data_IF_567044123535
#
_entry.id   IF_567044123535
#
_cell.length_a   1.000
_cell.length_b   1.000
_cell.length_c   1.000
_cell.angle_alpha   90.00
_cell.angle_beta   90.00
_cell.angle_gamma   90.00
#
_symmetry.space_group_name_H-M   'P 1'
#
loop_
_entity.id
_entity.type
_entity.pdbx_description
1 polymer ?
#
# COMPACT_ATOMS: atom_id res chain seq x y z
N UNK A 1 -6.08 35.32 -15.57
CA UNK A 1 -6.10 34.31 -15.18
C UNK A 1 -5.54 33.16 -15.92
N UNK A 2 -5.83 32.38 -16.58
CA UNK A 2 -5.41 31.47 -17.50
C UNK A 2 -3.94 31.13 -17.93
N UNK A 3 -2.94 32.26 -17.80
CA UNK A 3 -1.57 32.42 -18.13
C UNK A 3 -1.48 31.82 -16.39
N UNK A 4 -1.43 32.27 -15.47
CA UNK A 4 -1.03 31.90 -13.79
C UNK A 4 -1.98 30.47 -14.01
N UNK A 5 -2.38 30.13 -14.07
CA UNK A 5 -3.11 28.33 -13.89
C UNK A 5 -2.20 27.72 -14.89
N UNK A 6 -1.97 28.34 -16.26
CA UNK A 6 -0.96 27.33 -16.93
C UNK A 6 0.37 27.19 -16.27
N UNK A 7 0.84 28.00 -15.34
CA UNK A 7 2.31 27.99 -14.94
C UNK A 7 2.24 27.16 -13.65
N UNK A 8 1.32 27.25 -12.90
CA UNK A 8 0.81 26.17 -11.92
C UNK A 8 1.06 25.34 -12.07
N UNK A 9 -0.03 24.64 -13.32
CA UNK A 9 0.34 23.26 -13.85
C UNK A 9 1.69 22.75 -14.02
N UNK A 10 2.52 23.21 -14.95
CA UNK A 10 3.76 23.00 -15.31
C UNK A 10 4.62 22.62 -14.46
N UNK A 11 4.72 23.68 -13.45
CA UNK A 11 5.39 23.38 -12.14
C UNK A 11 5.17 22.48 -11.24
N UNK A 12 3.55 22.14 -11.29
CA UNK A 12 2.89 20.43 -10.45
C UNK A 12 3.61 19.33 -10.95
N UNK A 13 3.46 19.29 -12.59
CA UNK A 13 3.73 18.65 -13.29
C UNK A 13 4.96 18.21 -13.40
N UNK A 14 6.24 19.26 -12.81
CA UNK A 14 7.58 18.88 -13.20
C UNK A 14 8.14 18.64 -11.50
N UNK A 15 7.40 19.13 -10.83
CA UNK A 15 7.85 18.22 -8.99
C UNK A 15 7.35 16.74 -9.80
N UNK A 16 6.56 16.30 -10.21
CA UNK A 16 6.09 15.18 -10.05
C UNK A 16 6.66 14.41 -11.14
N UNK A 17 7.56 14.64 -12.04
CA UNK A 17 8.70 13.66 -12.98
C UNK A 17 9.72 12.90 -11.98
N UNK A 18 10.26 13.92 -10.79
CA UNK A 18 11.60 12.50 -9.98
C UNK A 18 11.26 11.52 -9.87
N UNK A 19 9.90 11.39 -8.80
CA UNK A 19 9.27 10.55 -8.08
C UNK A 19 8.63 9.35 -9.49
N UNK A 20 8.05 10.03 -9.91
CA UNK A 20 7.48 8.84 -11.06
C UNK A 20 8.75 7.89 -11.76
N UNK A 21 9.81 8.51 -12.05
CA UNK A 21 11.05 8.17 -12.44
C UNK A 21 11.85 7.21 -11.46
N UNK A 22 12.21 7.62 -10.22
CA UNK A 22 12.45 6.57 -8.81
C UNK A 22 11.43 5.49 -9.05
N UNK A 23 10.14 5.80 -8.82
CA UNK A 23 9.07 4.70 -8.92
C UNK A 23 9.34 3.46 -9.51
N UNK A 24 9.57 3.91 -10.89
CA UNK A 24 9.78 2.96 -12.12
C UNK A 24 11.19 2.17 -11.97
N UNK A 25 12.31 2.79 -11.63
CA UNK A 25 13.76 2.64 -11.51
C UNK A 25 13.51 1.46 -10.52
N UNK A 26 13.01 2.13 -9.23
CA UNK A 26 13.03 0.65 -7.73
C UNK A 26 11.88 -0.74 -8.60
N UNK A 27 10.92 0.00 -8.83
CA UNK A 27 9.86 -1.18 -9.46
C UNK A 27 10.82 -2.12 -10.41
N UNK A 28 11.51 -1.76 -11.62
CA UNK A 28 12.36 -2.62 -12.16
C UNK A 28 13.64 -3.11 -11.11
N UNK A 29 14.33 -2.33 -10.70
CA UNK A 29 15.32 -3.29 -9.53
C UNK A 29 15.19 -4.30 -8.71
N UNK A 30 13.77 -3.67 -8.18
CA UNK A 30 13.12 -4.90 -7.23
C UNK A 30 12.72 -6.41 -8.19
N UNK A 31 11.91 -5.83 -9.35
CA UNK A 31 11.79 -7.12 -10.18
C UNK A 31 12.84 -8.05 -10.65
N UNK A 32 13.95 -7.36 -11.09
CA UNK A 32 15.14 -8.24 -11.68
C UNK A 32 15.85 -8.97 -10.26
N UNK A 33 15.93 -7.98 -8.86
CA UNK A 33 16.28 -8.62 -7.75
C UNK A 33 15.48 -9.73 -7.70
N UNK A 34 14.18 -9.82 -6.96
CA UNK A 34 13.10 -10.84 -6.85
C UNK A 34 13.07 -11.97 -8.12
N UNK A 35 13.52 -11.94 -9.54
CA UNK A 35 13.69 -12.76 -10.47
C UNK A 35 14.95 -13.81 -10.38
N UNK A 36 16.01 -12.61 -9.98
CA UNK A 36 17.06 -13.45 -10.00
C UNK A 36 17.42 -13.92 -8.75
N UNK A 37 16.61 -13.84 -6.95
CA UNK A 37 16.66 -14.40 -5.81
C UNK A 37 15.86 -15.83 -6.08
N UNK A 38 14.73 -15.75 -6.80
CA UNK A 38 14.03 -16.97 -7.29
C UNK A 38 14.75 -17.86 -8.09
N UNK A 39 15.51 -17.27 -8.94
CA UNK A 39 16.34 -18.49 -9.59
C UNK A 39 17.72 -18.88 -8.85
N UNK A 40 18.11 -18.09 -8.26
CA UNK A 40 19.01 -19.00 -7.23
C UNK A 40 18.23 -20.20 -6.53
N UNK A 41 17.21 -20.30 -6.09
CA UNK A 41 16.47 -21.45 -5.05
C UNK A 41 16.06 -22.42 -5.94
N UNK A 42 17.17 -23.44 -4.92
CA UNK A 42 16.31 -24.56 -5.68
C UNK A 42 14.76 -25.24 -5.49
N UNK A 43 14.15 -24.28 -6.23
CA UNK A 43 12.40 -24.82 -5.44
C UNK A 43 12.12 -26.69 -5.76
N UNK A 44 12.83 -27.08 -7.02
CA UNK A 44 12.20 -28.73 -6.72
C UNK A 44 12.57 -29.39 -5.04
N UNK A 45 13.94 -29.30 -4.69
CA UNK A 45 14.66 -29.82 -3.33
C UNK A 45 13.56 -28.89 -2.37
N UNK A 46 13.27 -27.54 -2.20
CA UNK A 46 12.59 -27.07 -1.64
C UNK A 46 11.23 -27.40 -0.91
N UNK A 47 10.48 -27.29 -2.52
CA UNK A 47 9.15 -28.14 -2.62
C UNK A 47 8.94 -29.50 -1.83
N UNK A 48 9.41 -30.63 -2.86
CA UNK A 48 9.91 -31.67 -2.22
C UNK A 48 10.10 -31.95 -0.72
N UNK A 49 11.46 -31.31 0.00
CA UNK A 49 11.45 -31.33 1.20
C UNK A 49 10.00 -30.43 2.50
N UNK A 50 9.54 -29.68 1.85
CA UNK A 50 8.78 -29.50 2.33
C UNK A 50 7.16 -29.92 2.77
N UNK A 51 6.87 -30.49 1.51
CA UNK A 51 5.59 -31.40 1.60
C UNK A 51 6.17 -32.57 1.60
N UNK A 52 7.19 -33.87 1.85
CA UNK A 52 7.62 -34.65 1.81
C UNK A 52 8.51 -35.15 2.90
N UNK A 53 9.00 -34.38 4.04
CA UNK A 53 9.89 -34.53 4.90
C UNK A 53 8.67 -34.91 6.43
N UNK A 54 10.26 -34.77 6.98
CA UNK A 54 9.30 -34.93 8.11
C UNK A 54 8.60 -34.16 9.02
N UNK A 55 6.80 -33.73 9.54
CA UNK A 55 6.39 -33.12 10.00
C UNK A 55 5.80 -32.34 9.01
N UNK A 56 5.53 -33.20 8.07
CA UNK A 56 4.79 -32.39 6.52
C UNK A 56 3.14 -31.60 6.71
N UNK A 57 2.70 -32.38 7.65
CA UNK A 57 1.33 -32.38 7.80
C UNK A 57 1.15 -30.66 8.78
N UNK A 58 2.13 -30.48 10.08
CA UNK A 58 1.96 -29.59 10.87
C UNK A 58 2.54 -28.37 9.68
N UNK A 59 3.43 -28.27 8.81
CA UNK A 59 3.60 -27.21 8.10
C UNK A 59 2.72 -26.76 6.73
N UNK A 60 2.07 -27.57 6.30
CA UNK A 60 0.83 -27.42 5.77
C UNK A 60 0.06 -26.87 6.00
N UNK A 61 -0.21 -27.30 7.68
CA UNK A 61 -1.49 -26.72 8.26
C UNK A 61 -1.07 -25.46 8.68
N UNK A 62 -0.22 -24.97 8.80
CA UNK A 62 0.65 -23.96 9.22
C UNK A 62 0.73 -22.58 8.32
N UNK A 63 1.33 -23.49 7.05
CA UNK A 63 0.97 -22.39 5.85
C UNK A 63 -0.67 -22.18 5.26
N UNK A 64 -1.55 -23.02 5.27
CA UNK A 64 -2.54 -22.89 5.50
C UNK A 64 -3.09 -21.71 6.54
N UNK A 65 -2.90 -22.25 7.67
CA UNK A 65 -3.37 -21.24 8.46
C UNK A 65 -3.26 -19.68 8.33
N UNK A 66 -1.53 -19.27 8.11
CA UNK A 66 -1.34 -17.90 7.85
C UNK A 66 -1.31 -18.01 6.63
N UNK A 67 -1.73 -18.45 5.33
CA UNK A 67 -2.55 -17.86 4.43
C UNK A 67 -4.20 -16.82 4.50
N UNK A 68 -4.91 -18.10 5.48
CA UNK A 68 -5.71 -17.69 5.35
C UNK A 68 -6.02 -15.85 6.71
N UNK A 69 -5.08 -16.18 7.47
CA UNK A 69 -5.00 -15.10 8.49
C UNK A 69 -3.56 -14.36 7.86
N UNK A 70 -3.35 -13.97 6.71
CA UNK A 70 -2.20 -13.22 6.15
C UNK A 70 -2.54 -11.82 6.51
N UNK A 71 -3.60 -11.29 6.80
CA UNK A 71 -3.73 -9.72 7.50
C UNK A 71 -3.30 -9.66 8.75
N UNK A 72 -3.18 -10.32 9.35
CA UNK A 72 -3.11 -10.13 10.75
C UNK A 72 -2.16 -10.58 11.42
N UNK A 73 -1.04 -11.13 10.11
CA UNK A 73 0.76 -11.42 10.65
C UNK A 73 1.05 -10.48 11.18
N UNK A 74 2.27 -10.63 11.55
CA UNK A 74 2.74 -9.38 12.49
C UNK A 74 3.65 -8.53 11.09
N UNK A 75 3.55 -7.41 11.29
CA UNK A 75 4.09 -5.81 10.50
C UNK A 75 3.10 -5.96 9.27
N UNK A 76 1.88 -6.88 9.14
CA UNK A 76 0.98 -6.68 7.48
C UNK A 76 0.25 -5.47 8.07
N UNK A 77 -0.49 -4.83 9.15
CA UNK A 77 -1.14 -3.83 9.32
C UNK A 77 -0.01 -2.79 8.96
N UNK A 78 0.93 -2.35 9.84
CA UNK A 78 2.25 -1.38 9.43
C UNK A 78 2.84 -1.00 7.58
N UNK A 79 2.69 -2.73 6.95
CA UNK A 79 2.39 -2.21 5.48
C UNK A 79 1.46 -1.80 4.94
N UNK A 80 -0.07 -2.02 5.46
CA UNK A 80 -1.04 -1.70 5.25
C UNK A 80 -0.99 -0.13 5.08
N UNK A 81 -0.94 0.50 6.02
CA UNK A 81 -0.65 1.57 6.18
C UNK A 81 0.33 2.54 6.27
N UNK A 82 1.37 1.66 5.46
CA UNK A 82 2.72 2.44 4.88
C UNK A 82 2.37 2.59 3.19
N UNK A 83 1.95 1.54 2.94
CA UNK A 83 1.39 1.06 1.65
C UNK A 83 0.33 2.49 1.02
N UNK A 84 -0.57 2.79 1.57
CA UNK A 84 -1.50 3.55 1.87
C UNK A 84 -0.90 4.95 1.33
N UNK A 85 0.24 4.99 2.16
CA UNK A 85 1.05 7.16 2.02
C UNK A 85 1.55 6.60 0.98
N UNK A 86 2.59 5.44 0.55
CA UNK A 86 3.38 5.56 -0.51
C UNK A 86 2.87 5.62 -1.84
N UNK A 87 1.34 4.79 -1.92
CA UNK A 87 0.50 4.88 -2.60
C UNK A 87 -0.02 6.01 -3.29
N UNK A 88 -0.56 6.92 -2.35
CA UNK A 88 -0.78 7.89 -2.86
C UNK A 88 -0.22 9.10 -3.06
N UNK A 89 1.59 9.46 -2.38
CA UNK A 89 2.43 10.38 -2.60
C UNK A 89 2.90 10.10 -4.14
N UNK A 90 3.23 8.47 -4.48
CA UNK A 90 3.97 8.32 -5.40
C UNK A 90 3.20 7.42 -6.85
N UNK A 91 2.40 7.15 -6.58
CA UNK A 91 1.86 6.11 -7.43
C UNK A 91 0.39 6.87 -8.07
N UNK A 92 -0.73 6.60 -7.21
CA UNK A 92 -1.96 7.47 -7.39
C UNK A 92 -1.92 8.98 -7.26
N UNK A 93 -2.07 9.55 -7.74
CA UNK A 93 -1.95 10.97 -7.60
C UNK A 93 -3.77 11.77 -7.10
N UNK A 94 -3.76 12.34 -6.50
CA UNK A 94 -5.01 13.14 -6.21
C UNK A 94 -5.39 13.73 -7.50
N UNK A 95 -6.61 14.01 -8.52
CA UNK A 95 -6.70 15.16 -9.48
C UNK A 95 -6.82 16.22 -8.36
N UNK A 96 -7.41 17.30 -9.65
CA UNK A 96 -7.60 18.81 -8.66
C UNK A 96 -9.31 18.13 -8.07
N UNK A 97 -9.82 18.43 -6.89
CA UNK A 97 -10.77 18.41 -6.49
C UNK A 97 -11.50 19.48 -6.98
N UNK A 98 -12.47 19.31 -7.58
CA UNK A 98 -13.82 20.31 -7.14
C UNK A 98 -14.86 20.28 -6.70
N UNK A 99 -15.90 21.25 -6.71
CA UNK A 99 -17.26 21.16 -5.60
C UNK A 99 -17.95 19.90 -5.48
N UNK A 100 -17.91 19.16 -6.38
CA UNK A 100 -18.59 17.98 -6.83
C UNK A 100 -18.16 17.20 -6.25
N UNK A 101 -16.96 16.69 -5.48
CA UNK A 101 -16.05 15.56 -4.87
C UNK A 101 -16.22 16.27 -3.17
N UNK A 102 -16.78 17.09 -2.80
CA UNK A 102 -16.77 17.18 -1.33
C UNK A 102 -17.68 15.96 -0.71
N UNK A 103 -19.04 15.53 -1.29
CA UNK A 103 -19.57 14.41 -0.57
C UNK A 103 -19.04 12.92 -1.33
N UNK A 104 -18.08 12.53 -2.28
CA UNK A 104 -17.88 11.99 -3.19
C UNK A 104 -16.96 10.35 -2.24
N UNK A 105 -17.31 9.79 -1.56
CA UNK A 105 -16.55 8.94 -0.77
C UNK A 105 -15.39 8.30 -1.86
N UNK A 106 -14.64 7.92 -0.52
CA UNK A 106 -13.20 6.87 -0.92
C UNK A 106 -13.66 5.65 -0.22
N UNK A 107 -14.02 4.45 -1.02
CA UNK A 107 -14.27 3.40 -0.75
C UNK A 107 -13.04 2.09 -0.41
N UNK A 108 -12.72 1.95 0.41
CA UNK A 108 -11.97 0.90 0.63
C UNK A 108 -12.33 -0.60 1.08
N UNK A 109 -12.24 -1.83 0.41
CA UNK A 109 -12.52 -2.75 0.71
C UNK A 109 -11.47 -3.47 1.77
N UNK A 110 -11.95 -4.61 2.90
CA UNK A 110 -11.10 -5.66 3.33
C UNK A 110 -12.24 -6.56 3.74
N UNK A 111 -11.71 -7.64 4.35
CA UNK A 111 -12.28 -8.79 4.30
C UNK A 111 -11.89 -9.23 6.26
N UNK A 112 -12.68 -10.11 6.74
CA UNK A 112 -12.53 -10.65 8.32
C UNK A 112 -11.92 -11.82 8.28
N UNK A 113 -10.39 -11.89 8.57
CA UNK A 113 -10.15 -13.08 8.66
C UNK A 113 -10.64 -14.11 10.14
N UNK A 114 -9.85 -15.47 9.69
CA UNK A 114 -10.61 -16.35 10.61
C UNK A 114 -10.27 -15.64 12.52
N UNK A 115 -9.26 -15.11 12.72
CA UNK A 115 -8.18 -14.05 13.69
C UNK A 115 -8.73 -12.99 13.97
N UNK A 116 -10.07 -12.19 13.07
CA UNK A 116 -10.38 -11.48 13.63
C UNK A 116 -11.92 -11.82 14.02
N UNK A 117 -12.24 -12.93 13.76
CA UNK A 117 -13.61 -12.94 14.86
C UNK A 117 -13.39 -13.69 15.68
N UNK A 118 -14.64 -13.08 16.77
CA UNK A 118 -14.85 -13.23 17.90
C UNK A 118 -15.54 -14.67 18.58
N UNK A 119 -15.38 -14.96 19.65
CA UNK A 119 -16.52 -15.95 19.89
C UNK A 119 -17.95 -15.67 19.82
N UNK A 120 -18.38 -14.82 18.99
CA UNK A 120 -19.93 -14.88 18.94
C UNK A 120 -19.67 -15.01 17.25
N UNK A 121 -18.72 -15.29 16.99
CA UNK A 121 -18.65 -15.37 15.29
C UNK A 121 -19.05 -14.21 14.28
N UNK A 122 -18.63 -12.87 15.69
CA UNK A 122 -18.87 -11.74 13.96
C UNK A 122 -17.39 -11.15 14.30
N UNK A 123 -17.42 -10.04 13.35
CA UNK A 123 -15.33 -9.69 13.51
C UNK A 123 -15.94 -8.56 15.07
N UNK A 124 -14.55 -9.15 15.55
CA UNK A 124 -14.63 -8.32 16.72
C UNK A 124 -14.26 -6.48 16.49
N UNK A 125 -15.10 -5.63 17.85
CA UNK A 125 -15.12 -4.72 17.76
C UNK A 125 -13.57 -3.96 17.88
N UNK A 126 -12.58 -4.18 17.87
CA UNK A 126 -11.50 -3.56 17.69
C UNK A 126 -10.69 -3.69 16.78
N UNK A 127 -10.91 -4.53 16.04
CA UNK A 127 -10.33 -5.18 14.70
C UNK A 127 -11.36 -3.94 13.86
N UNK A 128 -12.04 -3.76 13.57
CA UNK A 128 -12.70 -2.36 12.94
C UNK A 128 -12.24 -1.05 12.68
N UNK A 129 -10.93 -0.61 14.07
CA UNK A 129 -10.18 0.24 13.92
C UNK A 129 -9.02 -0.16 12.94
N UNK A 130 -8.47 -0.96 12.91
CA UNK A 130 -7.10 -1.41 12.02
C UNK A 130 -7.66 -1.10 10.25
N UNK A 131 -8.68 -1.73 10.15
CA UNK A 131 -9.50 -1.37 9.02
C UNK A 131 -9.79 0.36 8.72
N UNK A 132 -10.15 0.81 9.25
CA UNK A 132 -10.35 2.69 9.92
C UNK A 132 -9.54 2.98 9.42
N UNK A 133 -8.33 2.48 10.22
CA UNK A 133 -7.07 3.13 10.33
C UNK A 133 -6.40 3.45 8.31
N UNK A 134 -5.97 1.95 8.29
CA UNK A 134 -6.00 2.25 6.77
C UNK A 134 -6.65 2.93 5.50
N UNK A 135 -8.15 2.70 5.72
CA UNK A 135 -9.53 3.88 5.01
C UNK A 135 -8.77 5.47 5.28
N UNK A 136 -8.74 5.73 6.79
CA UNK A 136 -8.31 6.69 7.32
C UNK A 136 -7.18 7.64 6.20
N UNK A 137 -6.00 6.56 6.31
CA UNK A 137 -4.39 6.97 5.68
C UNK A 137 -4.82 7.22 3.84
N UNK A 138 -5.47 5.99 3.46
CA UNK A 138 -5.73 6.52 2.28
C UNK A 138 -6.30 7.56 1.95
N UNK A 139 -7.18 8.04 2.63
CA UNK A 139 -7.96 9.59 2.49
C UNK A 139 -7.40 10.60 3.01
N UNK A 140 -6.79 10.52 3.86
CA UNK A 140 -6.11 12.00 4.18
C UNK A 140 -4.72 12.49 3.09
N UNK A 141 -3.80 11.07 2.87
CA UNK A 141 -2.69 11.31 2.38
C UNK A 141 -3.61 11.31 1.04
N UNK A 142 -4.39 11.25 0.36
CA UNK A 142 -4.79 11.64 -0.91
C UNK A 142 -5.29 13.17 -1.46
N UNK A 143 -6.18 13.12 0.18
CA UNK A 143 -6.82 15.15 -0.03
C UNK A 143 -5.31 15.39 -0.14
N UNK A 144 -4.21 15.27 1.36
CA UNK A 144 -3.61 15.89 1.68
C UNK A 144 -2.26 16.22 0.81
N UNK A 145 -1.97 15.26 -0.06
CA UNK A 145 -0.49 15.11 -1.09
C UNK A 145 -0.36 16.28 -1.70
N UNK A 146 -1.23 17.19 -2.32
CA UNK A 146 -0.72 18.53 -2.96
C UNK A 146 -0.34 19.67 -1.56
N UNK A 147 -0.82 19.30 -0.61
CA UNK A 147 0.28 20.41 0.69
C UNK A 147 1.47 19.47 0.96
N UNK A 148 1.70 17.88 1.06
CA UNK A 148 3.06 17.49 1.05
C UNK A 148 4.07 17.96 0.09
N UNK A 149 3.37 18.01 -1.53
CA UNK A 149 4.16 18.09 -2.44
C UNK A 149 4.82 19.67 -2.44
N UNK A 150 4.12 20.40 -1.74
CA UNK A 150 4.33 21.86 -1.83
C UNK A 150 5.22 22.34 -0.54
N UNK A 151 5.08 21.52 0.16
CA UNK A 151 5.81 21.48 1.76
C UNK A 151 7.53 20.60 0.72
N UNK A 152 7.41 19.88 0.47
CA UNK A 152 8.82 19.00 -0.06
C UNK A 152 9.69 19.87 -0.89
N UNK A 153 9.24 21.08 -1.52
CA UNK A 153 9.62 22.27 -2.51
C UNK A 153 9.22 23.29 -1.73
N UNK A 154 9.67 23.87 -0.46
CA UNK A 154 9.59 24.35 0.13
C UNK A 154 10.76 25.88 -0.22
N UNK A 155 11.54 25.83 -0.38
CA UNK A 155 12.22 26.20 -1.23
C UNK A 155 12.00 27.35 -2.40
N UNK A 156 11.24 26.75 -3.40
CA UNK A 156 10.92 27.25 -4.50
C UNK A 156 9.31 27.24 -4.26
N UNK A 157 8.54 27.23 -3.60
CA UNK A 157 7.26 27.62 -3.11
C UNK A 157 6.57 28.56 -2.24
N UNK A 158 7.66 28.83 -1.49
CA UNK A 158 7.66 29.87 -0.03
C UNK A 158 6.72 29.51 0.85
N UNK A 159 6.91 28.37 0.95
CA UNK A 159 5.47 27.96 2.15
C UNK A 159 6.29 27.64 3.74
#
# INVERSE_FOLDING_TARGET
MASAIAKATRTEADMDRVPVRVVRFIRLATAGGLAYAAYRIHWRMLLASFFTGPGKISRILMLIFALLNLKNMPFVWTYRVWHAILYHLFIRKSPRLGPRSLFRPMISRSHAPIMEIDYNVHKSNSTYFSDLDVSRTHLCTYLLRPGFRQLTHNATTNL
#
